data_IF_745157034200
#
_entry.id   IF_745157034200
#
_cell.length_a   1.000
_cell.length_b   1.000
_cell.length_c   1.000
_cell.angle_alpha   90.00
_cell.angle_beta   90.00
_cell.angle_gamma   90.00
#
_symmetry.space_group_name_H-M   'P 1'
#
loop_
_entity.id
_entity.type
_entity.pdbx_description
1 polymer ?
#
# COMPACT_ATOMS: atom_id res chain seq x y z
N UNK A 1 17.44 4.20 -9.31
CA UNK A 1 18.51 4.28 -9.01
C UNK A 1 19.89 3.45 -9.67
N UNK A 2 19.72 2.67 -9.11
CA UNK A 2 21.12 1.75 -9.32
C UNK A 2 21.10 1.45 -11.14
N UNK A 3 20.15 1.46 -12.01
CA UNK A 3 20.08 1.37 -13.71
C UNK A 3 21.12 2.66 -13.96
N UNK A 4 21.10 3.99 -13.02
CA UNK A 4 21.48 5.16 -13.94
C UNK A 4 22.98 5.30 -13.35
N UNK A 5 23.61 4.87 -12.14
CA UNK A 5 24.97 4.47 -11.21
C UNK A 5 25.88 3.10 -11.77
N UNK A 6 24.94 2.26 -11.68
CA UNK A 6 25.97 1.05 -12.40
C UNK A 6 27.07 1.47 -13.56
N UNK A 7 26.50 2.05 -14.96
CA UNK A 7 27.96 2.34 -15.91
C UNK A 7 28.63 3.22 -15.82
N UNK A 8 28.28 3.84 -14.41
CA UNK A 8 29.48 4.93 -13.91
C UNK A 8 30.43 4.38 -13.22
N UNK A 9 29.47 3.67 -12.40
CA UNK A 9 30.26 3.33 -10.73
C UNK A 9 31.06 1.66 -10.84
N UNK A 10 30.24 0.62 -11.70
CA UNK A 10 30.62 -0.20 -11.51
C UNK A 10 32.02 -0.75 -11.62
N UNK A 11 32.85 -0.59 -12.94
CA UNK A 11 33.84 -0.62 -13.18
C UNK A 11 35.01 0.85 -12.65
N UNK A 12 34.48 1.34 -12.71
CA UNK A 12 35.20 2.91 -12.28
C UNK A 12 36.04 3.26 -11.02
N UNK A 13 37.42 3.48 -11.18
CA UNK A 13 38.24 3.87 -10.04
C UNK A 13 37.62 5.26 -9.14
N UNK A 14 36.85 5.44 -8.09
CA UNK A 14 36.63 6.09 -7.17
C UNK A 14 36.78 7.24 -7.47
N UNK A 15 36.12 8.62 -8.23
CA UNK A 15 36.77 9.77 -8.58
C UNK A 15 36.11 10.65 -7.56
N UNK A 16 34.84 10.23 -6.95
CA UNK A 16 34.35 11.02 -6.11
C UNK A 16 33.79 10.31 -4.91
N UNK A 17 34.03 10.18 -3.67
CA UNK A 17 34.02 9.66 -2.66
C UNK A 17 32.72 9.51 -1.90
N UNK A 18 31.90 10.68 -1.90
CA UNK A 18 30.56 10.49 -1.51
C UNK A 18 29.39 10.19 -2.23
N UNK A 19 29.63 10.57 -3.61
CA UNK A 19 28.15 9.45 -4.83
C UNK A 19 28.69 7.92 -5.22
N UNK A 20 30.34 7.88 -4.87
CA UNK A 20 30.79 6.46 -4.41
C UNK A 20 30.61 5.18 -3.54
N UNK A 21 30.16 6.31 -2.01
CA UNK A 21 29.87 5.59 -1.10
C UNK A 21 28.18 5.47 -1.32
N UNK A 22 27.23 6.24 -1.71
CA UNK A 22 25.99 6.29 -1.93
C UNK A 22 25.72 4.86 -3.31
N UNK A 23 26.42 4.81 -4.20
CA UNK A 23 26.70 3.71 -4.98
C UNK A 23 26.76 2.29 -4.54
N UNK A 24 27.39 2.20 -3.59
CA UNK A 24 28.10 0.73 -2.71
C UNK A 24 26.71 0.72 -2.22
N UNK A 25 25.96 1.75 -1.11
CA UNK A 25 24.74 1.76 -0.48
C UNK A 25 23.30 0.94 -1.28
N UNK A 26 23.04 1.82 -2.46
CA UNK A 26 22.77 1.08 -4.03
C UNK A 26 23.08 0.11 -4.27
N UNK A 27 23.85 -0.21 -4.36
CA UNK A 27 24.04 -1.32 -4.77
C UNK A 27 24.07 -2.69 -3.82
N UNK A 28 24.31 -2.62 -2.42
CA UNK A 28 24.19 -3.08 -1.75
C UNK A 28 22.84 -3.82 -1.78
N UNK A 29 21.57 -2.63 -1.40
CA UNK A 29 19.98 -2.70 -1.37
C UNK A 29 19.46 -3.55 -2.75
N UNK A 30 20.23 -3.12 -3.96
CA UNK A 30 19.72 -3.98 -5.03
C UNK A 30 19.83 -5.14 -4.73
N UNK A 31 21.17 -5.55 -4.47
CA UNK A 31 21.54 -7.10 -4.80
C UNK A 31 20.79 -7.67 -3.95
N UNK A 32 20.69 -7.19 -2.63
CA UNK A 32 20.05 -8.13 -1.33
C UNK A 32 18.40 -8.21 -1.83
N UNK A 33 17.92 -7.21 -2.20
CA UNK A 33 16.43 -7.17 -2.64
C UNK A 33 15.91 -7.83 -3.69
N UNK A 34 16.98 -7.92 -4.55
CA UNK A 34 16.56 -8.94 -5.94
C UNK A 34 16.92 -10.49 -5.28
N UNK A 35 17.85 -10.79 -4.70
CA UNK A 35 18.32 -11.88 -3.88
C UNK A 35 16.99 -12.34 -3.06
N UNK A 36 16.25 -11.16 -1.91
CA UNK A 36 15.37 -12.15 -1.34
C UNK A 36 13.97 -12.08 -2.05
N UNK A 37 13.58 -10.92 -2.62
CA UNK A 37 12.54 -11.46 -4.20
C UNK A 37 12.72 -12.59 -4.44
N UNK A 38 13.46 -12.61 -5.34
CA UNK A 38 13.32 -13.83 -5.85
C UNK A 38 13.38 -15.50 -4.88
N UNK A 39 14.22 -15.74 -3.92
CA UNK A 39 13.61 -16.68 -3.08
C UNK A 39 12.00 -16.12 -2.94
N UNK A 40 11.61 -15.59 -2.48
CA UNK A 40 10.16 -14.94 -1.60
C UNK A 40 9.37 -15.84 -3.19
N UNK A 41 9.67 -15.23 -3.86
CA UNK A 41 8.97 -15.56 -5.32
C UNK A 41 8.43 -17.22 -5.42
N UNK A 42 9.97 -17.67 -5.18
CA UNK A 42 10.36 -19.19 -5.73
C UNK A 42 9.54 -20.01 -4.62
N UNK A 43 9.75 -19.65 -3.15
CA UNK A 43 8.86 -19.91 -1.68
C UNK A 43 7.38 -20.16 -2.11
N UNK A 44 7.17 -18.84 -2.37
CA UNK A 44 5.51 -18.82 -2.26
C UNK A 44 5.34 -19.59 -3.38
N UNK A 45 5.43 -19.36 -4.40
CA UNK A 45 4.91 -19.92 -6.15
C UNK A 45 5.07 -21.55 -5.77
N UNK A 46 6.12 -21.87 -5.32
CA UNK A 46 6.50 -23.38 -4.59
C UNK A 46 5.14 -23.83 -4.14
N UNK A 47 5.09 -22.81 -3.09
CA UNK A 47 3.82 -23.88 -2.00
C UNK A 47 2.23 -23.72 -2.70
N UNK A 48 2.02 -22.11 -3.32
CA UNK A 48 0.63 -22.45 -4.28
C UNK A 48 0.62 -23.39 -4.63
N UNK A 49 1.24 -23.96 -5.70
CA UNK A 49 1.34 -24.80 -6.94
C UNK A 49 1.34 -26.25 -5.86
N UNK A 50 1.81 -26.37 -4.81
CA UNK A 50 1.73 -27.77 -4.39
C UNK A 50 0.69 -27.68 -3.44
N UNK A 51 -0.13 -26.49 -2.68
CA UNK A 51 -1.47 -26.66 -1.90
C UNK A 51 -2.65 -26.89 -3.30
N UNK A 52 -2.62 -26.19 -4.63
CA UNK A 52 -3.56 -25.82 -5.51
C UNK A 52 -3.06 -27.67 -5.85
N UNK A 53 -2.38 -28.29 -6.16
CA UNK A 53 -2.51 -29.75 -6.64
C UNK A 53 -2.26 -30.50 -5.52
N UNK A 54 -2.01 -30.64 -4.29
CA UNK A 54 -2.64 -31.32 -2.95
C UNK A 54 -4.22 -31.44 -2.93
N UNK A 55 -4.94 -29.97 -2.84
CA UNK A 55 -6.25 -29.33 -3.04
C UNK A 55 -7.13 -30.63 -4.32
N UNK A 56 -6.66 -30.34 -5.34
CA UNK A 56 -7.36 -31.32 -6.47
C UNK A 56 -7.06 -32.59 -6.64
N UNK A 57 -5.72 -33.61 -5.93
CA UNK A 57 -5.56 -34.00 -5.99
C UNK A 57 -6.57 -35.25 -5.11
N UNK A 58 -6.78 -34.66 -4.05
CA UNK A 58 -7.64 -34.80 -2.51
C UNK A 58 -9.27 -34.96 -3.19
N UNK A 59 -9.64 -33.64 -3.47
CA UNK A 59 -10.99 -33.67 -4.61
C UNK A 59 -11.02 -34.95 -4.98
N UNK A 60 -10.44 -35.17 -5.92
CA UNK A 60 -10.34 -36.38 -6.70
C UNK A 60 -10.35 -37.79 -6.34
N UNK A 61 -9.57 -37.47 -5.20
CA UNK A 61 -9.62 -39.48 -4.65
C UNK A 61 -10.75 -39.65 -3.31
N UNK A 62 -10.94 -38.67 -2.82
CA UNK A 62 -12.33 -38.59 -1.68
C UNK A 62 -13.77 -38.69 -2.71
N UNK A 63 -13.70 -38.27 -4.13
CA UNK A 63 -15.13 -38.19 -4.95
C UNK A 63 -16.01 -36.91 -4.14
N UNK A 64 -15.12 -36.22 -3.75
CA UNK A 64 -15.68 -34.40 -2.75
C UNK A 64 -15.43 -33.39 -3.25
N UNK A 65 -16.50 -33.33 -3.46
CA UNK A 65 -16.50 -31.17 -3.69
C UNK A 65 -15.97 -30.04 -2.33
N UNK A 66 -15.94 -30.61 -1.38
CA UNK A 66 -15.48 -30.52 0.16
C UNK A 66 -14.33 -30.97 0.58
N UNK A 67 -13.60 -30.70 1.31
CA UNK A 67 -12.32 -31.33 2.40
C UNK A 67 -12.59 -30.95 3.67
N UNK A 68 -12.60 -31.63 4.53
CA UNK A 68 -12.05 -31.44 6.19
C UNK A 68 -11.40 -32.12 6.41
N UNK A 69 -10.50 -31.11 7.75
CA UNK A 69 -9.60 -31.66 8.82
C UNK A 69 -9.58 -33.64 8.87
N UNK A 70 -10.95 -33.45 9.05
CA UNK A 70 -11.20 -34.98 9.70
C UNK A 70 -11.79 -35.91 8.32
N UNK A 71 -12.22 -35.71 7.29
CA UNK A 71 -11.66 -36.48 5.95
C UNK A 71 -10.35 -37.16 5.84
N UNK A 72 -9.37 -35.80 5.77
CA UNK A 72 -8.16 -36.05 5.67
C UNK A 72 -7.06 -36.82 6.38
N UNK A 73 -7.63 -36.85 7.67
CA UNK A 73 -6.93 -37.49 8.63
C UNK A 73 -7.20 -38.62 8.67
N UNK A 74 -8.48 -39.51 8.15
CA UNK A 74 -8.82 -41.03 7.72
C UNK A 74 -8.19 -41.54 6.55
N UNK A 75 -8.02 -40.90 5.88
CA UNK A 75 -7.04 -41.14 4.18
C UNK A 75 -5.83 -41.97 4.64
N UNK A 76 -6.09 -43.15 4.36
CA UNK A 76 -4.97 -44.34 3.95
C UNK A 76 -5.22 -45.12 2.49
N UNK A 77 -3.62 -44.67 1.96
CA UNK A 77 -3.21 -45.14 0.70
C UNK A 77 -2.28 -45.92 0.56
N UNK A 78 -1.60 -46.43 0.10
CA UNK A 78 -0.47 -46.90 -0.64
C UNK A 78 0.48 -45.93 -1.43
N UNK A 79 0.07 -45.13 -1.81
CA UNK A 79 0.56 -43.85 -2.89
C UNK A 79 0.85 -42.95 -1.61
N UNK A 80 2.61 -42.59 -1.64
CA UNK A 80 3.40 -41.68 -1.27
C UNK A 80 2.65 -40.08 -1.42
N UNK A 81 2.03 -40.09 -2.76
CA UNK A 81 1.60 -38.54 -3.06
C UNK A 81 0.65 -38.61 -2.66
N UNK A 82 -0.38 -39.46 -2.25
CA UNK A 82 -1.98 -39.15 -2.07
C UNK A 82 -1.54 -39.04 0.05
N UNK A 83 -1.07 -39.73 0.22
CA UNK A 83 -0.70 -39.47 1.90
C UNK A 83 -0.13 -38.34 2.32
N UNK A 84 0.94 -37.91 1.20
CA UNK A 84 1.43 -36.63 1.58
C UNK A 84 0.74 -35.25 1.03
N UNK A 85 0.00 -35.38 0.35
CA UNK A 85 -1.12 -34.48 -0.19
C UNK A 85 -2.04 -34.41 1.23
N UNK A 86 -2.57 -35.77 1.75
CA UNK A 86 -3.86 -35.61 2.53
C UNK A 86 -3.24 -34.76 3.89
N UNK A 87 -1.37 -35.18 3.99
CA UNK A 87 -1.26 -34.63 5.31
C UNK A 87 -0.62 -33.10 5.17
N UNK A 88 -0.53 -32.72 4.19
CA UNK A 88 -0.66 -30.95 4.03
C UNK A 88 -2.00 -30.59 3.65
N UNK A 89 -2.99 -30.88 3.29
CA UNK A 89 -4.12 -30.51 3.36
C UNK A 89 -4.58 -30.30 4.45
N UNK A 90 -4.36 -31.60 5.00
CA UNK A 90 -5.37 -31.55 6.53
C UNK A 90 -4.52 -30.71 7.55
N UNK A 91 -2.95 -30.28 7.33
CA UNK A 91 -2.34 -29.18 8.57
C UNK A 91 -3.13 -27.96 7.82
N UNK A 92 -3.06 -27.89 6.82
CA UNK A 92 -3.97 -26.25 6.40
C UNK A 92 -5.21 -26.39 6.78
N UNK A 93 -5.94 -27.08 6.81
CA UNK A 93 -7.64 -26.90 6.91
C UNK A 93 -7.46 -26.90 8.21
N UNK A 94 -6.70 -27.62 9.66
CA UNK A 94 -6.06 -27.12 10.94
C UNK A 94 -6.23 -25.88 11.21
N UNK A 95 -5.27 -25.24 10.31
CA UNK A 95 -4.82 -24.00 10.60
C UNK A 95 -5.75 -22.77 10.31
N UNK A 96 -6.63 -23.28 9.27
CA UNK A 96 -7.38 -21.81 8.51
C UNK A 96 -9.42 -22.48 8.51
N UNK A 97 -9.39 -23.79 9.03
CA UNK A 97 -10.60 -24.21 9.38
C UNK A 97 -11.32 -24.84 7.30
N UNK A 98 -12.34 -25.61 7.81
CA UNK A 98 -12.50 -26.61 6.53
C UNK A 98 -12.85 -25.69 5.19
N UNK A 99 -13.18 -24.69 5.47
CA UNK A 99 -13.80 -23.75 3.91
C UNK A 99 -12.24 -22.35 3.11
N UNK A 100 -11.44 -22.66 4.64
CA UNK A 100 -10.19 -21.93 4.38
C UNK A 100 -9.31 -21.82 3.22
N UNK A 101 -9.49 -22.61 2.77
CA UNK A 101 -8.42 -23.53 1.37
C UNK A 101 -8.52 -21.84 0.29
N UNK A 102 -9.48 -21.71 -0.11
CA UNK A 102 -9.99 -20.22 -0.69
C UNK A 102 -9.15 -19.14 -0.71
N UNK A 103 -9.47 -19.07 0.71
CA UNK A 103 -8.65 -17.90 1.93
C UNK A 103 -7.18 -18.18 1.22
N UNK A 104 -6.20 -19.02 1.73
CA UNK A 104 -5.28 -19.34 1.91
C UNK A 104 -4.52 -19.35 0.11
N UNK A 105 -5.34 -19.59 -0.98
CA UNK A 105 -4.95 -19.57 -1.99
C UNK A 105 -4.45 -18.49 -2.60
N UNK A 106 -5.53 -17.39 -2.20
CA UNK A 106 -6.00 -16.18 -2.55
C UNK A 106 -5.20 -15.08 -1.59
N UNK A 107 -4.75 -15.23 -0.38
CA UNK A 107 -3.11 -14.81 -0.04
C UNK A 107 -2.12 -15.15 -0.57
N UNK A 108 -1.84 -16.41 -0.87
CA UNK A 108 -0.60 -16.87 -1.47
C UNK A 108 -0.18 -16.23 -3.20
N UNK A 109 -1.77 -16.00 -3.53
CA UNK A 109 -1.99 -15.17 -5.01
C UNK A 109 -1.11 -13.76 -4.70
N UNK A 110 -1.75 -13.33 -3.91
CA UNK A 110 -1.06 -11.86 -3.23
C UNK A 110 0.62 -11.92 -3.31
N UNK A 111 0.71 -12.66 -2.55
CA UNK A 111 2.78 -12.98 -1.99
C UNK A 111 2.59 -13.78 -3.72
N UNK A 112 2.69 -14.00 -4.23
CA UNK A 112 3.29 -14.79 -5.32
C UNK A 112 3.27 -13.31 -6.20
N UNK A 113 2.06 -12.71 -6.47
CA UNK A 113 2.12 -11.94 -7.78
C UNK A 113 3.08 -10.55 -7.05
N UNK A 114 2.90 -10.21 -5.81
CA UNK A 114 3.87 -8.92 -5.02
C UNK A 114 5.16 -9.18 -5.89
N UNK A 115 5.72 -10.65 -5.13
CA UNK A 115 7.32 -11.11 -5.26
C UNK A 115 7.46 -11.07 -7.17
N UNK A 116 6.49 -11.61 -7.82
CA UNK A 116 6.97 -11.87 -9.37
C UNK A 116 6.86 -10.52 -10.05
N UNK A 117 6.45 -9.68 -9.36
CA UNK A 117 6.30 -7.50 -10.07
C UNK A 117 7.59 -6.89 -9.23
N UNK A 118 7.64 -7.67 -8.20
CA UNK A 118 9.45 -7.29 -8.06
C UNK A 118 10.38 -7.86 -8.90
N UNK A 119 10.44 -9.19 -8.75
CA UNK A 119 11.72 -10.02 -10.24
C UNK A 119 11.39 -9.41 -11.04
N UNK A 120 9.94 -9.61 -12.10
CA UNK A 120 10.11 -8.93 -13.19
C UNK A 120 10.25 -7.72 -13.34
N UNK A 121 9.51 -6.75 -12.55
CA UNK A 121 10.12 -5.60 -13.32
C UNK A 121 10.41 -5.11 -12.41
N UNK A 122 10.40 -4.43 -10.70
CA UNK A 122 11.42 -3.56 -9.95
C UNK A 122 12.75 -4.08 -9.91
N UNK A 123 13.63 -5.18 -10.17
CA UNK A 123 14.45 -5.42 -10.07
C UNK A 123 14.81 -5.90 -11.75
N UNK A 124 14.25 -5.80 -11.98
CA UNK A 124 14.36 -5.94 -14.01
C UNK A 124 15.11 -4.96 -14.45
N UNK A 125 16.35 -5.08 -14.77
CA UNK A 125 16.83 -3.84 -15.42
C UNK A 125 16.95 -3.96 -16.81
N UNK A 126 16.23 -4.67 -17.55
CA UNK A 126 15.51 -4.86 -19.35
C UNK A 126 14.33 -4.47 -19.23
N UNK A 127 13.66 -4.19 -18.03
CA UNK A 127 12.34 -3.64 -18.50
C UNK A 127 11.63 -2.25 -18.66
N UNK A 128 12.03 -1.91 -19.69
CA UNK A 128 11.39 -0.51 -19.99
C UNK A 128 9.94 0.15 -19.88
N UNK A 129 8.96 0.70 -18.95
CA UNK A 129 7.87 1.28 -19.13
C UNK A 129 7.56 2.55 -19.92
N UNK A 130 9.07 3.08 -20.56
CA UNK A 130 8.45 4.34 -21.22
C UNK A 130 8.22 4.36 -22.70
N UNK A 131 8.37 3.15 -23.50
CA UNK A 131 7.84 3.45 -24.96
C UNK A 131 6.15 4.18 -24.94
N UNK A 132 5.60 3.25 -23.93
CA UNK A 132 3.95 4.16 -24.01
C UNK A 132 3.76 5.11 -23.50
N UNK A 133 4.64 5.74 -22.25
CA UNK A 133 4.32 6.84 -22.02
C UNK A 133 4.38 7.73 -22.91
N UNK A 134 5.65 7.62 -23.69
CA UNK A 134 5.81 8.65 -24.87
C UNK A 134 6.83 10.11 -24.27
N UNK A 135 7.42 10.02 -23.21
CA UNK A 135 8.07 11.03 -22.58
C UNK A 135 9.78 10.90 -22.47
N UNK A 136 10.45 12.29 -22.01
CA UNK A 136 11.97 12.09 -21.92
C UNK A 136 11.54 12.01 -20.48
N UNK A 137 12.26 11.01 -19.46
CA UNK A 137 11.82 10.83 -18.05
C UNK A 137 13.23 11.85 -17.40
N UNK A 138 14.19 11.77 -18.30
CA UNK A 138 15.20 13.22 -17.34
C UNK A 138 14.91 14.65 -17.87
N UNK A 139 13.87 15.14 -18.72
CA UNK A 139 13.35 15.91 -18.89
C UNK A 139 11.84 16.66 -17.93
N UNK A 140 12.33 16.35 -16.78
CA UNK A 140 11.28 16.89 -15.32
C UNK A 140 10.25 18.00 -16.00
N UNK A 141 10.40 19.04 -16.73
CA UNK A 141 9.34 19.99 -16.75
C UNK A 141 8.28 19.42 -18.43
N UNK A 142 8.88 18.49 -19.06
CA UNK A 142 7.80 18.12 -20.00
C UNK A 142 6.63 17.65 -19.63
N UNK A 143 5.66 17.93 -20.02
CA UNK A 143 4.07 18.12 -19.93
C UNK A 143 3.26 17.65 -21.07
N UNK A 144 2.01 16.97 -21.23
CA UNK A 144 1.40 16.63 -22.71
C UNK A 144 1.39 15.54 -22.65
N UNK A 145 2.28 14.46 -21.62
CA UNK A 145 2.59 13.07 -22.32
C UNK A 145 1.56 11.94 -21.53
N UNK A 146 1.70 10.76 -22.22
CA UNK A 146 0.59 9.70 -22.01
C UNK A 146 -0.35 9.97 -22.40
N UNK A 147 -1.66 9.01 -22.23
CA UNK A 147 -3.00 8.53 -22.51
C UNK A 147 -3.87 9.18 -21.92
N UNK A 148 -5.46 9.46 -22.27
CA UNK A 148 -6.34 9.01 -21.31
C UNK A 148 -7.07 7.51 -21.02
N UNK A 149 -5.92 6.91 -21.47
CA UNK A 149 -6.29 5.00 -21.05
C UNK A 149 -6.12 4.89 -19.51
N UNK A 150 -6.76 4.83 -18.77
CA UNK A 150 -6.54 4.80 -17.35
C UNK A 150 -7.25 3.48 -17.32
N UNK A 151 -7.41 2.66 -18.35
CA UNK A 151 -8.00 0.88 -18.11
C UNK A 151 -6.91 -0.03 -18.34
N UNK A 152 -6.30 -1.14 -17.68
CA UNK A 152 -5.03 -1.90 -18.21
C UNK A 152 -5.58 -3.42 -18.31
N UNK A 153 -6.59 -3.53 -19.39
CA UNK A 153 -7.54 -4.67 -19.78
C UNK A 153 -6.00 -5.40 -20.06
N UNK A 154 -5.48 -5.81 -20.40
CA UNK A 154 -3.81 -6.40 -20.51
C UNK A 154 -3.22 -6.73 -19.23
N UNK A 155 -3.30 -6.03 -18.22
CA UNK A 155 -2.90 -6.46 -16.94
C UNK A 155 -3.59 -6.75 -15.32
N UNK A 156 -3.51 -7.72 -14.68
CA UNK A 156 -3.60 -8.00 -13.34
C UNK A 156 -3.28 -6.72 -12.48
N UNK A 157 -3.92 -5.11 -12.85
CA UNK A 157 -3.58 -4.30 -11.98
C UNK A 157 -5.28 -3.75 -11.61
N UNK A 158 -5.58 -4.62 -10.70
CA UNK A 158 -6.71 -4.17 -9.61
C UNK A 158 -6.25 -2.67 -9.16
N UNK A 159 -5.25 -2.60 -8.13
CA UNK A 159 -4.38 -1.67 -7.20
C UNK A 159 -5.47 -0.78 -7.12
N UNK A 160 -5.14 0.11 -8.41
CA UNK A 160 -6.32 1.50 -8.28
C UNK A 160 -7.83 1.40 -8.34
N UNK A 161 -8.10 0.31 -9.25
CA UNK A 161 -9.37 0.13 -8.72
C UNK A 161 -10.26 -0.24 -7.27
N UNK A 162 -9.83 -1.45 -6.87
CA UNK A 162 -9.96 -1.48 -5.07
C UNK A 162 -9.42 -0.29 -4.74
N UNK A 163 -8.50 0.59 -4.47
CA UNK A 163 -8.48 2.06 -3.75
C UNK A 163 -9.62 2.87 -3.94
N UNK A 164 -9.59 2.91 -5.26
CA UNK A 164 -11.02 3.97 -5.71
C UNK A 164 -12.12 3.50 -5.01
N UNK A 165 -12.90 2.23 -5.18
CA UNK A 165 -13.95 1.19 -4.44
C UNK A 165 -13.89 1.61 -2.93
N UNK A 166 -12.79 1.45 -2.04
CA UNK A 166 -12.42 2.03 -0.60
C UNK A 166 -13.18 3.66 -0.64
N UNK A 167 -12.53 4.32 -0.95
CA UNK A 167 -13.03 5.65 -1.14
C UNK A 167 -14.48 6.05 -1.32
N UNK A 168 -15.00 5.54 -2.52
CA UNK A 168 -16.30 5.74 -3.08
C UNK A 168 -16.99 4.63 -4.35
N UNK A 169 -17.08 3.69 -3.76
CA UNK A 169 -17.69 2.87 -4.02
C UNK A 169 -19.09 3.05 -3.82
N UNK A 170 -20.17 2.91 -4.79
CA UNK A 170 -21.69 3.43 -4.13
C UNK A 170 -22.36 2.91 -3.47
N UNK A 171 -22.65 3.62 -2.62
CA UNK A 171 -23.33 2.93 -1.44
C UNK A 171 -24.81 2.73 -1.88
N UNK A 172 -25.67 1.89 -1.06
CA UNK A 172 -26.76 1.22 -0.60
C UNK A 172 -27.09 0.76 -1.89
N UNK A 173 -26.35 0.49 -3.11
CA UNK A 173 -26.86 -0.31 -4.25
C UNK A 173 -27.27 -2.00 -4.34
N UNK A 174 -27.02 -2.52 -3.20
CA UNK A 174 -27.46 -4.17 -2.79
C UNK A 174 -26.08 -4.72 -3.55
N UNK A 175 -25.64 -4.53 -3.72
CA UNK A 175 -24.02 -5.21 -4.55
C UNK A 175 -23.05 -4.85 -3.76
N UNK A 176 -21.85 -5.55 -3.85
CA UNK A 176 -20.65 -5.53 -3.03
C UNK A 176 -20.27 -4.64 -2.15
N UNK A 177 -20.00 -3.46 -1.64
CA UNK A 177 -19.19 -2.84 -0.61
C UNK A 177 -19.68 -1.26 -1.13
N UNK A 178 -19.81 -0.93 0.27
CA UNK A 178 -20.12 0.73 0.92
C UNK A 178 -19.00 1.66 0.69
N UNK A 179 -18.56 2.40 -0.38
CA UNK A 179 -17.21 3.18 -0.03
C UNK A 179 -17.21 4.44 0.85
N UNK A 180 -16.30 4.60 1.46
CA UNK A 180 -16.48 5.47 3.46
C UNK A 180 -17.11 6.73 2.47
N UNK A 181 -16.94 7.52 1.46
CA UNK A 181 -17.09 8.94 1.44
C UNK A 181 -18.58 8.57 0.44
N UNK A 182 -20.08 9.22 0.52
CA UNK A 182 -20.78 9.25 -0.88
C UNK A 182 -20.70 10.85 -1.04
N UNK A 183 -21.46 10.71 -2.63
CA UNK A 183 -21.16 11.87 -3.57
C UNK A 183 -20.03 12.26 -3.63
N UNK A 184 -18.82 11.75 -3.67
CA UNK A 184 -17.64 11.82 -4.44
C UNK A 184 -17.11 11.40 -5.87
N UNK A 185 -16.71 12.07 -6.45
CA UNK A 185 -15.76 11.66 -7.72
C UNK A 185 -14.27 11.46 -7.74
N UNK A 186 -14.35 10.58 -8.65
CA UNK A 186 -12.72 9.86 -8.82
C UNK A 186 -12.25 9.97 -9.76
N UNK A 187 -10.98 11.11 -9.98
CA UNK A 187 -10.34 11.55 -10.49
C UNK A 187 -9.14 10.55 -10.81
N UNK A 188 -8.46 9.48 -11.74
CA UNK A 188 -7.85 8.35 -12.16
C UNK A 188 -6.84 9.04 -12.46
N UNK A 189 -5.58 8.92 -11.96
CA UNK A 189 -4.42 9.38 -12.62
C UNK A 189 -3.36 8.67 -12.73
N UNK A 190 -3.20 7.67 -13.76
CA UNK A 190 -1.79 6.48 -13.79
C UNK A 190 -0.56 6.95 -13.67
N UNK A 191 0.06 7.34 -12.72
CA UNK A 191 1.14 7.54 -12.82
C UNK A 191 2.26 6.62 -12.00
N UNK A 192 2.11 5.35 -11.83
CA UNK A 192 3.35 4.19 -11.42
C UNK A 192 3.02 3.28 -12.22
N UNK A 193 3.89 2.82 -12.68
CA UNK A 193 4.16 1.56 -13.82
C UNK A 193 3.87 0.44 -13.12
N UNK A 194 4.09 -0.99 -13.35
CA UNK A 194 4.99 -2.15 -12.64
C UNK A 194 6.16 -2.16 -12.80
N UNK A 195 6.52 -1.36 -11.21
CA UNK A 195 8.01 -0.99 -10.91
C UNK A 195 8.20 0.50 -10.46
N UNK A 196 8.91 0.92 -9.94
CA UNK A 196 9.49 1.76 -9.47
C UNK A 196 8.74 3.35 -9.63
N UNK A 197 8.17 4.04 -9.05
CA UNK A 197 7.30 5.22 -9.56
C UNK A 197 8.55 6.15 -9.19
N UNK A 198 8.24 7.13 -10.92
CA UNK A 198 9.43 7.86 -10.92
C UNK A 198 8.94 9.68 -10.62
N UNK A 199 9.96 9.95 -10.26
CA UNK A 199 10.07 11.36 -9.51
C UNK A 199 8.91 12.57 -10.15
N UNK A 200 9.49 12.75 -11.47
CA UNK A 200 9.06 13.31 -12.69
C UNK A 200 7.16 12.73 -12.88
N UNK A 201 6.99 11.91 -12.96
CA UNK A 201 5.74 11.47 -12.75
C UNK A 201 4.79 11.63 -11.53
N UNK A 202 5.23 11.15 -10.25
CA UNK A 202 4.73 11.81 -9.65
C UNK A 202 4.47 13.43 -8.88
N UNK A 203 5.60 14.01 -9.54
CA UNK A 203 5.17 15.31 -9.42
C UNK A 203 4.38 15.94 -10.80
N UNK A 204 3.99 15.34 -11.81
CA UNK A 204 3.39 16.29 -12.72
C UNK A 204 2.21 15.64 -12.56
N UNK A 205 2.06 14.76 -12.05
CA UNK A 205 0.26 13.60 -11.37
C UNK A 205 -0.15 14.48 -9.99
N UNK A 206 0.51 15.07 -9.33
CA UNK A 206 -0.03 15.93 -8.13
C UNK A 206 -0.30 17.27 -8.89
N UNK A 207 1.01 17.85 -10.08
CA UNK A 207 0.26 18.91 -10.28
C UNK A 207 -0.80 19.31 -11.24
N UNK A 208 -1.42 18.12 -11.97
CA UNK A 208 -2.52 17.65 -12.61
C UNK A 208 -3.34 17.44 -12.44
N UNK A 209 -3.93 16.48 -11.30
CA UNK A 209 -4.79 16.50 -9.60
C UNK A 209 -5.21 17.64 -9.50
N UNK A 210 -4.14 18.55 -8.79
CA UNK A 210 -4.33 19.90 -8.39
C UNK A 210 -5.42 20.90 -9.22
N UNK A 211 -4.93 20.76 -10.76
CA UNK A 211 -4.87 21.97 -11.74
C UNK A 211 -6.44 21.63 -12.33
N UNK A 212 -6.75 20.56 -12.15
CA UNK A 212 -8.21 19.78 -12.26
C UNK A 212 -9.19 19.38 -11.59
N UNK A 213 -8.90 20.33 -10.25
CA UNK A 213 -9.62 20.44 -8.92
C UNK A 213 -9.97 19.42 -8.25
N UNK A 214 -9.08 18.98 -8.06
CA UNK A 214 -8.70 17.38 -6.81
C UNK A 214 -9.04 18.29 -5.30
N UNK A 215 -9.64 17.79 -4.75
CA UNK A 215 -9.94 18.61 -3.01
C UNK A 215 -8.54 17.43 -1.95
N UNK A 216 -8.55 16.14 -2.61
CA UNK A 216 -7.52 15.45 -1.92
C UNK A 216 -6.78 14.79 -3.11
N UNK A 217 -5.76 14.39 -2.41
CA UNK A 217 -4.56 13.21 -3.51
C UNK A 217 -4.44 11.98 -2.55
N UNK A 218 -4.89 10.72 -2.91
CA UNK A 218 -4.42 9.41 -2.41
C UNK A 218 -3.34 8.79 -2.98
N UNK A 219 -2.29 8.80 -2.58
CA UNK A 219 -1.18 8.18 -3.07
C UNK A 219 -0.61 6.95 -2.49
N UNK A 220 -1.31 5.43 -2.79
CA UNK A 220 -1.14 4.43 -2.27
C UNK A 220 0.45 3.52 -2.77
N UNK A 221 1.50 4.57 -3.10
CA UNK A 221 2.44 4.20 -3.79
C UNK A 221 3.80 4.42 -2.49
N UNK A 222 4.97 4.38 -2.87
CA UNK A 222 6.36 4.57 -1.79
C UNK A 222 7.42 3.87 -2.76
N UNK A 223 8.77 4.67 -2.55
CA UNK A 223 9.84 3.97 -2.97
C UNK A 223 11.29 4.46 -1.99
N UNK A 224 12.35 4.00 -1.44
CA UNK A 224 13.19 3.97 -1.10
C UNK A 224 14.14 5.41 -1.42
N UNK A 225 14.15 5.60 -2.81
CA UNK A 225 14.67 6.19 -3.39
C UNK A 225 14.26 7.19 -4.29
N UNK A 226 14.62 8.85 -3.87
CA UNK A 226 14.05 9.86 -4.89
C UNK A 226 15.55 10.83 -5.36
N UNK A 227 15.99 10.95 -6.74
CA UNK A 227 17.22 11.49 -7.30
C UNK A 227 16.28 12.96 -7.38
N UNK A 228 15.34 13.04 -7.93
CA UNK A 228 14.37 14.22 -8.36
C UNK A 228 14.15 14.92 -7.08
N UNK A 229 13.79 13.96 -6.07
CA UNK A 229 13.24 15.08 -4.49
C UNK A 229 12.91 16.21 -4.51
N UNK A 230 13.76 17.39 -4.95
CA UNK A 230 13.60 18.61 -5.34
C UNK A 230 12.11 19.02 -6.04
N UNK A 231 11.90 18.38 -7.02
CA UNK A 231 11.04 18.40 -8.08
C UNK A 231 9.69 17.95 -7.35
N UNK A 232 9.84 16.68 -6.43
CA UNK A 232 8.79 15.91 -5.62
C UNK A 232 7.94 17.00 -4.70
N UNK A 233 9.67 17.30 -4.27
CA UNK A 233 8.72 18.38 -3.06
C UNK A 233 8.11 19.79 -3.40
N UNK A 234 8.50 20.02 -4.57
CA UNK A 234 8.06 21.40 -5.59
C UNK A 234 6.72 21.46 -5.69
N UNK A 235 6.04 20.02 -6.07
CA UNK A 235 4.46 19.89 -6.36
C UNK A 235 3.79 19.33 -5.12
N UNK A 236 4.36 19.16 -4.00
CA UNK A 236 3.60 18.94 -2.52
C UNK A 236 3.79 20.31 -1.99
N UNK A 237 4.21 21.31 -2.11
CA UNK A 237 4.26 22.78 -2.13
C UNK A 237 3.32 23.33 -3.23
N UNK A 238 3.44 23.01 -4.29
CA UNK A 238 2.14 23.50 -5.24
C UNK A 238 0.64 23.55 -5.01
N UNK A 239 0.66 21.78 -4.18
CA UNK A 239 -0.73 21.34 -3.61
C UNK A 239 -0.79 22.03 -2.64
N UNK A 240 -0.08 22.52 -1.32
CA UNK A 240 -0.13 23.06 -0.40
C UNK A 240 -0.92 24.45 -0.41
N UNK A 241 -0.13 24.80 -1.72
CA UNK A 241 -0.67 26.70 -1.94
C UNK A 241 -2.24 26.50 -2.54
N UNK A 242 -2.59 25.45 -3.38
CA UNK A 242 -3.95 25.35 -3.91
C UNK A 242 -4.84 24.27 -2.54
N UNK A 243 -4.50 24.07 -1.44
CA UNK A 243 -5.05 24.27 -0.30
C UNK A 243 -5.57 22.24 -0.31
N UNK A 244 -5.05 21.76 -1.23
CA UNK A 244 -5.20 19.99 -1.54
C UNK A 244 -4.60 19.29 -0.32
N UNK A 245 -5.36 18.42 -0.11
CA UNK A 245 -4.93 17.75 0.78
C UNK A 245 -4.10 16.19 0.32
N UNK A 246 -3.05 15.85 0.67
CA UNK A 246 -2.23 15.04 0.48
C UNK A 246 -2.35 13.93 1.32
N UNK A 247 -2.93 12.81 0.72
CA UNK A 247 -2.87 11.12 1.85
C UNK A 247 -1.84 9.93 1.37
N UNK A 248 -1.15 9.50 2.21
CA UNK A 248 0.35 8.83 1.83
C UNK A 248 0.26 7.74 2.65
N UNK A 249 0.30 6.96 2.09
CA UNK A 249 0.22 5.15 2.48
C UNK A 249 2.12 4.89 2.86
N UNK A 250 2.13 4.38 4.66
CA UNK A 250 3.44 4.44 5.39
C UNK A 250 4.61 3.32 4.09
N UNK A 251 4.01 2.43 3.70
CA UNK A 251 4.82 1.64 2.84
C UNK A 251 4.31 0.41 4.17
N UNK A 252 5.45 -1.16 3.49
CA UNK A 252 4.87 -2.00 3.54
C UNK A 252 6.06 -3.37 3.59
N UNK A 253 6.69 -2.24 4.70
CA UNK A 253 8.46 -2.98 4.77
C UNK A 253 8.66 -3.66 6.80
N UNK A 254 7.94 -3.17 7.00
CA UNK A 254 7.62 -3.14 8.22
C UNK A 254 8.71 -2.42 9.08
N UNK A 255 8.83 -1.02 8.43
CA UNK A 255 10.17 0.02 8.75
C UNK A 255 9.40 1.17 9.87
N UNK A 256 10.38 1.59 10.25
CA UNK A 256 10.75 2.82 10.95
C UNK A 256 10.96 4.14 10.12
N UNK A 257 10.03 4.87 9.79
CA UNK A 257 10.04 5.85 9.02
C UNK A 257 10.61 7.22 9.52
N UNK A 258 10.94 7.28 10.68
CA UNK A 258 11.94 8.77 11.51
C UNK A 258 13.27 8.34 11.17
N UNK A 259 13.50 7.06 10.65
CA UNK A 259 15.09 6.31 10.72
C UNK A 259 15.58 5.75 9.24
N UNK A 260 13.83 5.29 8.29
CA UNK A 260 14.67 4.60 7.13
C UNK A 260 13.23 5.75 6.21
N UNK A 261 14.17 5.84 4.83
CA UNK A 261 13.20 6.71 3.82
C UNK A 261 12.26 5.96 3.45
N UNK A 262 11.19 6.43 2.99
CA UNK A 262 10.04 6.20 2.12
C UNK A 262 9.60 7.85 1.26
N UNK A 263 9.53 7.29 0.59
CA UNK A 263 9.43 8.72 -1.01
C UNK A 263 7.92 8.53 -1.58
N UNK A 264 7.28 9.70 -1.45
CA UNK A 264 7.16 10.88 -1.20
C UNK A 264 7.11 11.36 0.27
N UNK A 265 7.44 12.02 1.04
CA UNK A 265 7.71 12.06 2.16
C UNK A 265 7.29 13.68 2.88
N UNK A 266 6.28 13.69 3.88
CA UNK A 266 6.07 15.23 4.16
C UNK A 266 7.30 16.04 4.63
N UNK A 267 8.50 15.06 4.93
CA UNK A 267 9.55 16.20 5.48
C UNK A 267 10.17 16.47 3.90
N UNK A 268 9.52 18.06 3.45
CA UNK A 268 10.56 18.62 2.82
C UNK A 268 11.47 18.95 3.04
N UNK A 269 12.57 19.91 2.61
CA UNK A 269 13.80 20.08 2.68
C UNK A 269 13.97 21.54 4.04
N UNK A 270 14.56 22.18 3.90
CA UNK A 270 14.77 23.37 5.14
C UNK A 270 13.65 24.36 5.58
N UNK A 271 12.52 23.59 4.94
CA UNK A 271 10.83 24.65 5.26
C UNK A 271 10.02 24.15 6.14
N UNK A 272 10.47 23.02 6.96
CA UNK A 272 9.30 22.19 7.48
C UNK A 272 8.72 21.08 7.03
N UNK A 273 8.04 20.48 7.90
CA UNK A 273 7.10 19.16 7.33
C UNK A 273 5.94 19.88 6.10
N UNK A 274 5.38 19.07 5.35
CA UNK A 274 4.11 19.72 4.48
C UNK A 274 3.08 19.05 5.85
N UNK A 275 2.34 20.19 6.04
CA UNK A 275 1.02 20.36 7.03
C UNK A 275 -0.27 19.85 6.35
N UNK A 276 -0.23 20.34 4.75
CA UNK A 276 -1.43 19.65 4.10
C UNK A 276 -1.29 17.76 3.80
N UNK A 277 -0.40 17.14 4.61
CA UNK A 277 -0.08 15.77 4.40
C UNK A 277 -0.82 14.63 5.55
N UNK A 278 -1.24 13.55 5.19
CA UNK A 278 -0.84 12.35 6.07
C UNK A 278 -0.72 11.32 5.77
N UNK A 279 0.51 10.99 6.26
CA UNK A 279 1.05 9.77 6.38
C UNK A 279 -0.28 8.56 7.07
N UNK A 280 -0.18 7.02 6.70
CA UNK A 280 -0.89 6.09 7.11
C UNK A 280 -0.88 4.79 6.85
N UNK A 281 -0.91 4.90 8.20
CA UNK A 281 -0.52 2.95 8.81
C UNK A 281 -1.13 2.34 8.40
N UNK A 282 -1.10 0.71 8.16
CA UNK A 282 -2.19 0.05 8.18
C UNK A 282 -2.38 -0.66 9.94
N UNK A 283 -3.25 -0.51 9.97
CA UNK A 283 -3.88 -1.97 11.09
C UNK A 283 -5.21 -2.86 10.17
N UNK A 284 -4.94 -4.12 11.23
CA UNK A 284 -5.76 -4.78 11.50
C UNK A 284 -7.14 -4.86 12.00
N UNK A 285 -7.64 -6.07 12.25
CA UNK A 285 -9.62 -5.85 12.35
C UNK A 285 -8.96 -6.12 14.22
N UNK A 286 -8.05 -6.27 14.51
CA UNK A 286 -7.84 -6.91 16.32
C UNK A 286 -7.75 -5.80 17.13
N UNK A 287 -7.82 -5.81 18.04
CA UNK A 287 -8.00 -5.21 19.22
C UNK A 287 -6.94 -5.35 20.46
N UNK A 288 -5.59 -6.18 19.84
CA UNK A 288 -5.05 -6.91 20.85
C UNK A 288 -3.59 -6.22 20.40
N UNK A 289 -2.78 -7.28 20.83
CA UNK A 289 -0.81 -7.15 20.16
C UNK A 289 -0.62 -7.08 18.96
N UNK A 290 -1.59 -7.72 17.82
CA UNK A 290 -2.19 -7.73 16.38
C UNK A 290 -2.39 -6.98 15.66
N UNK A 291 -2.91 -5.81 16.76
CA UNK A 291 -3.50 -4.19 15.86
C UNK A 291 -2.68 -3.57 14.90
N UNK A 292 -1.35 -3.33 15.05
CA UNK A 292 -0.51 -2.57 14.03
C UNK A 292 -0.62 -3.84 12.83
N UNK A 293 -0.69 -3.96 11.77
CA UNK A 293 -0.04 -4.84 10.26
C UNK A 293 1.02 -4.92 11.06
N UNK A 294 2.17 -5.96 10.55
CA UNK A 294 3.42 -6.74 10.43
C UNK A 294 3.84 -6.19 9.28
N UNK A 295 3.31 -6.06 8.93
CA UNK A 295 4.09 -5.27 7.72
C UNK A 295 3.95 -3.87 7.07
N UNK A 296 3.22 -3.04 8.07
CA UNK A 296 3.17 -1.37 8.02
C UNK A 296 4.11 -1.36 8.66
N UNK A 297 4.96 0.11 7.76
CA UNK A 297 5.64 1.21 8.06
C UNK A 297 4.93 1.60 9.41
N UNK A 298 5.81 2.22 10.38
CA UNK A 298 5.11 3.61 11.20
C UNK A 298 6.46 3.96 11.91
N UNK A 299 6.52 4.97 12.71
CA UNK A 299 7.27 6.10 12.80
C UNK A 299 6.50 7.47 13.84
N UNK A 300 6.72 7.41 15.21
CA UNK A 300 6.33 8.35 15.81
C UNK A 300 6.50 9.70 15.37
N UNK A 301 7.08 10.31 14.48
CA UNK A 301 7.07 11.68 14.08
C UNK A 301 6.90 12.00 12.79
N UNK A 302 6.84 10.53 11.85
CA UNK A 302 6.67 10.40 10.16
C UNK A 302 5.24 10.01 10.18
N UNK A 303 4.42 8.93 10.61
CA UNK A 303 3.58 8.23 10.45
C UNK A 303 1.96 9.04 11.19
N UNK A 304 1.25 9.81 10.66
CA UNK A 304 0.40 10.72 11.16
C UNK A 304 -0.83 9.77 11.80
N UNK A 305 -1.56 8.41 11.06
CA UNK A 305 -2.87 7.77 11.99
C UNK A 305 -1.84 6.63 11.16
N UNK A 306 -2.77 5.38 12.02
CA UNK A 306 -3.37 4.01 11.46
C UNK A 306 -4.90 4.17 10.94
N UNK A 307 -4.68 3.34 9.68
CA UNK A 307 -6.33 3.05 9.21
C UNK A 307 -6.60 1.19 9.06
N UNK A 308 -7.68 0.73 8.81
CA UNK A 308 -7.34 -0.38 8.26
C UNK A 308 -7.23 -0.71 7.04
N UNK A 309 -6.31 -2.10 7.28
CA UNK A 309 -5.25 -2.20 5.78
C UNK A 309 -5.08 -3.71 5.68
N UNK A 310 -5.81 -4.49 6.71
CA UNK A 310 -5.37 -6.04 6.15
C UNK A 310 -7.24 -6.51 5.94
N UNK A 311 -7.24 -7.64 4.78
CA UNK A 311 -8.20 -7.94 4.64
C UNK A 311 -9.19 -7.25 4.16
N UNK A 312 -9.26 -6.24 3.11
CA UNK A 312 -9.80 -5.28 3.03
C UNK A 312 -10.61 -5.63 1.63
N UNK A 313 -11.91 -5.92 1.81
CA UNK A 313 -12.66 -6.23 0.62
C UNK A 313 -13.11 -4.84 -0.19
N UNK A 314 -13.02 -5.00 -1.40
CA UNK A 314 -13.51 -3.95 -2.07
C UNK A 314 -13.30 -4.26 -4.10
N UNK A 315 -13.87 -3.32 -5.11
CA UNK A 315 -14.17 -3.68 -6.41
C UNK A 315 -12.44 -3.70 -6.86
N UNK A 316 -13.04 -4.46 -8.07
CA UNK A 316 -11.64 -5.44 -9.00
C UNK A 316 -12.22 -4.74 -10.22
N UNK A 317 -11.36 -4.59 -11.70
CA UNK A 317 -11.91 -4.78 -12.52
C UNK A 317 -12.67 -5.77 -13.06
N UNK A 318 -13.37 -5.92 -14.34
CA UNK A 318 -14.12 -7.06 -14.73
C UNK A 318 -15.78 -7.16 -13.61
N UNK A 319 -15.97 -6.10 -12.88
CA UNK A 319 -17.22 -6.50 -11.64
C UNK A 319 -16.64 -7.42 -10.58
N UNK A 320 -15.63 -7.75 -10.52
CA UNK A 320 -15.01 -8.31 -9.45
C UNK A 320 -14.98 -7.89 -8.29
N UNK A 321 -14.63 -8.52 -7.01
CA UNK A 321 -14.59 -8.03 -5.91
C UNK A 321 -13.10 -8.76 -5.04
N UNK A 322 -12.38 -8.34 -4.46
CA UNK A 322 -11.59 -9.41 -3.97
C UNK A 322 -10.71 -8.37 -2.63
N UNK A 323 -10.51 -9.65 -1.84
CA UNK A 323 -9.24 -8.92 -0.53
C UNK A 323 -8.30 -7.89 -0.92
N UNK A 324 -7.53 -7.56 -0.08
CA UNK A 324 -6.14 -7.48 -0.61
C UNK A 324 -5.54 -6.67 0.70
N UNK A 325 -4.50 -6.50 0.90
CA UNK A 325 -4.13 -5.93 1.77
C UNK A 325 -2.52 -4.76 1.64
N UNK A 326 -2.74 -3.92 2.41
CA UNK A 326 -1.14 -2.85 2.58
C UNK A 326 -1.52 -1.53 3.19
N UNK A 327 -0.74 -0.45 3.47
CA UNK A 327 -0.61 1.12 3.40
C UNK A 327 -1.63 1.44 2.30
N UNK A 328 -1.48 0.90 1.60
CA UNK A 328 -2.01 1.17 0.08
C UNK A 328 -3.49 1.06 0.39
N UNK A 329 -4.36 0.09 1.46
CA UNK A 329 -5.39 0.07 2.03
C UNK A 329 -5.89 0.97 2.57
N UNK A 330 -5.12 0.96 3.54
CA UNK A 330 -5.36 1.94 4.87
C UNK A 330 -5.33 3.74 4.36
N UNK A 331 -4.82 3.99 3.48
CA UNK A 331 -4.50 5.05 2.68
C UNK A 331 -5.86 5.94 2.09
N UNK A 332 -6.78 4.97 1.56
CA UNK A 332 -7.90 5.59 0.87
C UNK A 332 -8.83 5.55 1.84
N UNK A 333 -8.96 4.51 2.94
CA UNK A 333 -10.04 4.22 4.14
C UNK A 333 -9.27 6.23 4.87
N UNK A 334 -8.56 6.50 4.64
CA UNK A 334 -8.00 8.01 5.29
C UNK A 334 -8.65 9.01 4.61
N UNK A 335 -8.00 8.78 3.23
CA UNK A 335 -8.53 9.89 1.96
C UNK A 335 -10.19 9.70 2.11
N UNK A 336 -10.99 8.99 2.28
CA UNK A 336 -12.65 8.71 2.57
C UNK A 336 -13.14 9.38 3.90
N UNK A 337 -12.31 9.18 4.15
CA UNK A 337 -12.98 10.06 5.48
C UNK A 337 -12.56 11.39 5.28
N UNK A 338 -11.30 12.39 4.81
CA UNK A 338 -11.38 13.38 4.34
C UNK A 338 -12.23 13.80 3.51
N UNK A 339 -12.63 13.11 3.13
CA UNK A 339 -13.76 13.48 1.47
C UNK A 339 -14.75 13.84 2.53
N UNK A 340 -15.81 12.60 3.48
CA UNK A 340 -17.01 12.43 4.10
C UNK A 340 -16.99 14.13 4.43
N UNK A 341 -15.72 14.78 5.64
CA UNK A 341 -15.38 15.91 5.68
C UNK A 341 -15.55 16.63 5.13
N UNK A 342 -14.73 17.10 4.12
CA UNK A 342 -15.34 18.25 2.32
C UNK A 342 -16.63 18.21 2.35
N UNK A 343 -17.36 16.63 2.22
CA UNK A 343 -18.72 17.09 1.87
C UNK A 343 -19.73 17.73 2.83
N UNK A 344 -19.50 17.52 3.98
CA UNK A 344 -20.00 17.84 4.89
C UNK A 344 -19.69 19.81 5.40
N UNK A 345 -18.35 20.11 5.57
CA UNK A 345 -17.92 20.94 5.72
C UNK A 345 -16.39 21.72 4.43
N UNK A 346 -17.18 22.06 3.57
CA UNK A 346 -17.00 22.42 2.71
C UNK A 346 -15.52 23.38 2.65
N UNK A 347 -15.63 24.42 3.22
CA UNK A 347 -14.29 25.74 3.94
C UNK A 347 -13.66 24.85 4.89
N UNK A 348 -13.60 23.69 5.31
CA UNK A 348 -12.13 23.59 6.06
C UNK A 348 -11.44 23.71 5.34
N UNK A 349 -10.05 24.20 5.46
CA UNK A 349 -8.62 23.77 4.41
C UNK A 349 -7.99 22.61 4.86
N UNK A 350 -7.36 22.33 3.90
CA UNK A 350 -7.11 20.72 4.11
C UNK A 350 -5.79 20.24 5.20
N UNK A 351 -5.37 21.84 5.80
CA UNK A 351 -4.80 21.46 7.03
C UNK A 351 -5.78 21.06 8.34
N UNK A 352 -6.70 22.04 8.56
CA UNK A 352 -8.02 21.75 9.39
C UNK A 352 -8.35 20.23 9.10
N UNK A 353 -8.95 19.91 7.86
CA UNK A 353 -8.79 18.83 7.86
C UNK A 353 -8.27 17.52 8.34
N UNK A 354 -6.77 17.90 8.38
CA UNK A 354 -5.86 16.40 8.94
C UNK A 354 -5.69 17.33 10.15
N UNK A 355 -5.71 18.30 10.66
CA UNK A 355 -5.47 18.53 12.27
C UNK A 355 -6.81 17.87 12.82
N UNK A 356 -8.09 17.83 12.30
CA UNK A 356 -9.56 16.79 12.44
C UNK A 356 -9.54 15.63 13.08
N UNK A 357 -8.92 15.02 11.59
CA UNK A 357 -8.58 13.12 11.66
C UNK A 357 -7.66 12.94 12.35
N UNK A 358 -6.21 13.54 12.77
CA UNK A 358 -5.05 13.59 13.47
C UNK A 358 -5.67 13.14 15.06
N UNK A 359 -6.13 14.54 15.42
CA UNK A 359 -7.04 14.78 16.70
C UNK A 359 -7.75 13.83 17.21
N UNK A 360 -8.82 13.43 16.15
CA UNK A 360 -10.60 12.54 16.34
C UNK A 360 -10.17 11.19 16.03
N UNK A 361 -8.74 10.41 16.38
CA UNK A 361 -8.43 9.28 16.49
C UNK A 361 -8.99 8.52 17.24
N UNK A 362 -9.51 7.05 17.38
CA UNK A 362 -9.10 6.15 18.83
C UNK A 362 -7.79 6.11 18.90
N UNK A 363 -7.50 6.31 19.98
CA UNK A 363 -6.43 6.10 21.09
C UNK A 363 -6.43 4.64 21.34
N UNK A 364 -4.68 4.30 21.53
CA UNK A 364 -4.63 2.84 22.28
C UNK A 364 -3.39 2.80 22.87
N UNK A 365 -3.11 4.43 23.52
CA UNK A 365 -2.28 4.08 24.92
C UNK A 365 -2.09 3.54 25.75
N UNK A 366 -0.78 2.56 26.23
CA UNK A 366 -0.42 1.50 27.21
C UNK A 366 -0.93 -0.08 26.54
N UNK A 367 -1.28 0.09 25.22
CA UNK A 367 -1.86 -1.10 24.21
C UNK A 367 -0.65 -1.71 24.15
N UNK A 368 0.02 -2.40 24.63
CA UNK A 368 1.45 -3.55 24.38
C UNK A 368 0.90 -3.78 23.06
N UNK A 369 1.71 -4.07 21.80
CA UNK A 369 1.93 -4.44 20.93
C UNK A 369 3.00 -4.69 19.98
N UNK A 370 2.80 -5.88 19.24
CA UNK A 370 4.13 -6.60 18.33
C UNK A 370 4.80 -5.14 17.70
N UNK A 371 5.76 -5.28 17.45
CA UNK A 371 6.55 -3.76 16.53
C UNK A 371 6.50 -4.12 15.40
N UNK A 372 6.23 -3.65 14.40
CA UNK A 372 5.72 -4.10 13.22
C UNK A 372 7.42 -4.86 12.18
N UNK A 373 7.64 -5.04 11.44
CA UNK A 373 8.68 -5.87 11.04
C UNK A 373 9.53 -6.95 12.22
N UNK A 374 9.39 -6.82 13.49
CA UNK A 374 9.87 -8.27 14.65
C UNK A 374 8.94 -8.86 14.84
N UNK A 375 9.66 -9.86 15.71
CA UNK A 375 9.02 -11.31 15.72
C UNK A 375 8.51 -11.32 16.94
N UNK A 376 8.55 -10.50 17.92
CA UNK A 376 8.13 -10.92 19.41
C UNK A 376 8.47 -9.63 20.16
N UNK A 377 8.83 -8.05 19.55
CA UNK A 377 9.60 -6.81 20.55
C UNK A 377 8.22 -6.45 20.55
N UNK A 378 7.59 -6.21 21.96
CA UNK A 378 6.76 -5.18 22.46
C UNK A 378 7.00 -3.74 22.49
N UNK A 379 5.85 -2.87 21.69
CA UNK A 379 6.15 -1.51 21.90
C UNK A 379 4.62 -0.81 22.08
N UNK A 380 3.91 0.34 23.08
CA UNK A 380 3.45 1.22 22.94
C UNK A 380 2.71 1.21 21.54
N UNK A 381 1.42 0.64 21.16
CA UNK A 381 0.35 1.25 20.08
C UNK A 381 0.90 2.79 19.63
N UNK A 382 0.77 3.63 21.11
CA UNK A 382 1.01 5.22 20.93
C UNK A 382 2.42 5.90 20.35
N UNK A 383 3.64 4.74 20.55
CA UNK A 383 4.62 5.21 19.77
C UNK A 383 4.61 5.09 18.67
N UNK A 384 3.72 4.18 17.75
CA UNK A 384 4.38 3.78 16.32
C UNK A 384 3.20 4.53 15.50
N UNK A 385 2.67 5.99 15.99
CA UNK A 385 2.69 7.05 15.04
C UNK A 385 2.13 8.51 15.72
N UNK A 386 2.23 9.70 15.31
CA UNK A 386 1.67 10.80 15.87
C UNK A 386 0.90 11.18 17.01
N UNK A 387 -0.64 10.21 16.32
CA UNK A 387 -1.90 10.07 16.80
C UNK A 387 -1.64 9.28 18.37
N UNK A 388 -0.64 8.00 17.63
CA UNK A 388 -1.12 6.83 18.50
C UNK A 388 -2.51 6.31 18.62
N UNK A 389 -2.94 6.50 17.11
CA UNK A 389 -4.68 5.88 16.91
C UNK A 389 -4.84 5.51 15.84
N UNK A 390 -6.33 4.77 15.59
CA UNK A 390 -6.54 4.63 14.49
C UNK A 390 -7.87 5.48 13.92
N UNK A 391 -7.41 5.73 12.65
CA UNK A 391 -8.59 6.55 11.66
C UNK A 391 -10.31 6.29 12.82
N UNK A 392 -10.98 6.96 13.07
CA UNK A 392 -12.62 7.03 13.58
C UNK A 392 -13.44 8.42 12.78
N UNK A 393 -14.29 7.73 11.95
CA UNK A 393 -15.16 8.46 11.10
C UNK A 393 -16.04 9.47 11.86
N UNK A 394 -16.76 8.92 12.59
CA UNK A 394 -17.33 9.71 13.28
C UNK A 394 -17.07 10.37 14.55
N UNK A 395 -15.92 10.29 15.12
CA UNK A 395 -15.33 11.36 16.14
C UNK A 395 -14.93 12.21 15.17
N UNK A 396 -14.80 12.37 13.74
CA UNK A 396 -13.67 13.24 12.93
C UNK A 396 -14.99 14.68 12.62
N UNK A 397 -16.02 13.80 12.32
CA UNK A 397 -17.18 14.52 11.97
C UNK A 397 -17.51 15.38 13.30
N UNK A 398 -17.57 15.07 14.39
CA UNK A 398 -18.42 15.43 15.72
C UNK A 398 -16.90 16.50 15.77
N UNK A 399 -16.28 16.44 15.90
CA UNK A 399 -14.79 17.38 15.90
C UNK A 399 -15.15 18.67 14.38
N UNK A 400 -14.88 18.41 13.92
CA UNK A 400 -15.54 19.26 12.51
C UNK A 400 -16.61 19.84 12.53
N UNK A 401 -17.64 19.55 13.21
CA UNK A 401 -18.91 20.27 13.31
C UNK A 401 -18.71 20.95 15.15
N UNK A 402 -17.62 20.25 15.82
CA UNK A 402 -17.23 21.81 16.81
C UNK A 402 -16.44 23.01 16.80
N UNK A 403 -15.74 22.89 15.18
CA UNK A 403 -14.53 23.51 14.81
C UNK A 403 -15.76 25.30 14.24
N UNK A 404 -16.64 24.38 13.68
CA UNK A 404 -17.96 24.82 12.64
C UNK A 404 -18.46 26.08 13.27
N UNK A 405 -19.13 25.30 15.04
CA UNK A 405 -19.49 26.25 15.87
C UNK A 405 -18.88 27.27 16.31
N UNK A 406 -17.60 27.09 16.78
CA UNK A 406 -16.46 27.79 16.91
C UNK A 406 -15.97 28.99 16.16
N UNK A 407 -16.34 28.96 15.16
CA UNK A 407 -15.82 30.04 13.78
C UNK A 407 -17.14 31.09 13.54
N UNK A 408 -18.03 30.93 14.27
CA UNK A 408 -19.68 31.98 14.29
C UNK A 408 -19.69 32.48 14.97
N UNK A 409 -18.72 32.53 16.62
CA UNK A 409 -18.82 32.77 17.77
C UNK A 409 -18.05 34.17 17.51
#
# INVERSE_FOLDING_TARGET
EYRRLKPIYENAKPSKKKEYQYWLEIKKGYEEGLAKAKSQFYFYDSLQRAIIRADKLMRAYLDSDSLSSEMLAQVQSPDDQIMMAAALMGNILQMVGDNGVETIVSQLDEAVEHYRIQVEYQYNLDFDPRPIVGDNPDKLDEVGYGNNDVRADDTDNFHGTHVAGIIAAKRDNGIGIDGIAPNVKIMAVRAVPDGDEWDKDVANAIRYAVDNGAQIINMSFGKGYSPHKAYVDAAVRYAAQHGVLLVHAAGNSGQDNDVTNNFPTKKLNKKGPARNWIEVGASTWHADEHLPASFSNYGKTTVDVFAPGVAIYSTAPHNEYRNAQGTSMASPVTAGVAALLLSYYPQLSATDVRDIIVQATRKYHGLEVIKPGSKDEKVDFGELSVSGGVVNALEAVKLAESWQIGKKK
#
